data_IF_437466084976
#
_entry.id   IF_437466084976
#
_cell.length_a   1.000
_cell.length_b   1.000
_cell.length_c   1.000
_cell.angle_alpha   90.00
_cell.angle_beta   90.00
_cell.angle_gamma   90.00
#
_symmetry.space_group_name_H-M   'P 1'
#
loop_
_entity.id
_entity.type
_entity.pdbx_description
1 polymer ?
#
# COMPACT_ATOMS: atom_id res chain seq x y z
N UNK A 1 10.83 12.52 -9.24
CA UNK A 1 11.22 11.52 -8.78
C UNK A 1 9.89 10.57 -8.89
N UNK A 2 8.55 11.14 -7.95
CA UNK A 2 7.38 10.37 -7.52
C UNK A 2 6.76 10.76 -8.97
N UNK A 3 6.23 10.07 -9.50
CA UNK A 3 4.87 9.78 -10.42
C UNK A 3 3.60 10.54 -10.31
N UNK A 4 3.16 9.98 -9.40
CA UNK A 4 1.63 10.43 -8.60
C UNK A 4 1.24 9.48 -7.82
N UNK A 5 0.29 9.78 -7.05
CA UNK A 5 0.01 8.86 -6.18
C UNK A 5 -0.57 7.86 -6.98
N UNK A 6 -0.21 6.68 -6.28
CA UNK A 6 -0.73 5.13 -6.75
C UNK A 6 -1.72 4.64 -5.98
N UNK A 7 -2.09 5.00 -4.72
CA UNK A 7 -3.18 4.49 -3.63
C UNK A 7 -2.80 4.74 -2.36
N UNK A 8 -3.98 4.84 -1.72
CA UNK A 8 -4.28 5.03 -0.30
C UNK A 8 -4.33 4.02 0.04
N UNK A 9 -3.63 3.23 1.25
CA UNK A 9 -4.01 2.04 2.03
C UNK A 9 -4.73 2.57 2.98
N UNK A 10 -6.06 1.77 3.25
CA UNK A 10 -6.64 1.91 4.39
C UNK A 10 -6.79 0.01 5.12
N UNK A 11 -6.89 0.08 6.44
CA UNK A 11 -6.56 -0.75 7.30
C UNK A 11 -8.41 -1.00 7.72
N UNK A 12 -8.36 -2.55 7.30
CA UNK A 12 -10.08 -2.84 8.12
C UNK A 12 -10.12 -4.18 8.61
N UNK A 13 -10.96 -4.09 9.59
CA UNK A 13 -11.15 -4.94 10.46
C UNK A 13 -12.13 -6.35 9.15
N UNK A 14 -13.33 -5.73 8.95
CA UNK A 14 -14.28 -6.62 8.32
C UNK A 14 -14.19 -6.05 6.66
N UNK A 15 -13.74 -6.63 6.26
CA UNK A 15 -13.76 -6.85 4.41
C UNK A 15 -14.83 -6.58 3.88
N UNK A 16 -15.68 -7.00 3.99
CA UNK A 16 -17.14 -7.56 3.26
C UNK A 16 -17.97 -6.12 3.38
N UNK A 17 -17.72 -5.37 4.93
CA UNK A 17 -18.71 -3.71 5.46
C UNK A 17 -17.84 -2.89 4.80
N UNK A 18 -16.53 -3.32 4.11
CA UNK A 18 -15.64 -1.93 3.61
C UNK A 18 -15.76 -2.27 2.00
N UNK A 19 -16.15 -3.34 1.63
CA UNK A 19 -16.82 -3.93 -0.04
C UNK A 19 -18.04 -3.00 -0.04
N UNK A 20 -18.64 -3.46 0.68
CA UNK A 20 -20.07 -2.92 0.76
C UNK A 20 -20.27 -1.33 0.48
N UNK A 21 -19.54 -0.35 1.31
CA UNK A 21 -19.15 0.63 1.44
C UNK A 21 -18.45 1.04 -0.11
N UNK A 22 -17.78 0.98 -0.20
CA UNK A 22 -16.75 1.74 -1.12
C UNK A 22 -17.03 0.97 -2.52
N UNK A 23 -16.98 -0.28 -2.75
CA UNK A 23 -17.76 -0.51 -3.88
C UNK A 23 -19.22 -0.99 -4.31
N UNK A 24 -19.72 -1.05 -3.29
CA UNK A 24 -21.61 -0.80 -3.37
C UNK A 24 -22.19 1.04 -2.96
N UNK A 25 -21.49 1.10 -2.18
CA UNK A 25 -22.11 2.93 -1.78
C UNK A 25 -21.48 4.13 -2.68
N UNK A 26 -20.30 4.01 -2.35
CA UNK A 26 -19.10 4.89 -2.85
C UNK A 26 -18.91 4.71 -4.50
N UNK A 27 -19.29 3.23 -4.80
CA UNK A 27 -19.46 3.25 -6.75
C UNK A 27 -17.99 2.63 -6.95
N UNK A 28 -16.54 2.62 -6.08
CA UNK A 28 -15.39 2.32 -6.65
C UNK A 28 -15.31 1.00 -7.27
N UNK A 29 -15.10 0.85 -8.68
CA UNK A 29 -14.97 -0.15 -8.85
C UNK A 29 -13.72 -1.53 -8.48
N UNK A 30 -14.12 -2.80 -8.07
CA UNK A 30 -13.02 -3.43 -7.83
C UNK A 30 -12.02 -3.76 -8.91
N UNK A 31 -10.98 -3.12 -8.79
CA UNK A 31 -9.64 -3.89 -9.97
C UNK A 31 -9.07 -4.86 -9.99
N UNK A 32 -8.68 -5.28 -8.35
CA UNK A 32 -8.10 -6.48 -7.71
C UNK A 32 -8.08 -7.05 -6.48
N UNK A 33 -8.31 -8.02 -6.26
CA UNK A 33 -8.28 -8.73 -5.06
C UNK A 33 -7.15 -9.83 -5.08
N UNK A 34 -6.43 -9.90 -3.58
CA UNK A 34 -5.15 -10.93 -3.76
C UNK A 34 -4.51 -11.51 -2.43
N UNK A 35 -3.95 -12.53 -1.54
CA UNK A 35 -3.50 -12.51 -0.63
C UNK A 35 -2.22 -12.69 -0.51
N UNK A 36 -1.83 -11.77 -0.27
CA UNK A 36 -0.46 -11.12 0.01
C UNK A 36 0.19 -12.02 1.25
N UNK A 37 0.57 -13.16 0.99
CA UNK A 37 0.95 -13.74 2.18
C UNK A 37 2.22 -13.39 3.15
N UNK A 38 3.14 -12.63 1.97
CA UNK A 38 4.52 -11.83 2.40
C UNK A 38 4.45 -10.88 3.26
N UNK A 39 3.21 -10.06 3.17
CA UNK A 39 2.76 -9.03 4.12
C UNK A 39 1.66 -8.95 4.95
N UNK A 40 0.97 -10.67 5.08
CA UNK A 40 0.30 -10.88 6.02
C UNK A 40 -1.16 -10.50 5.73
N UNK A 41 -1.59 -9.96 4.45
CA UNK A 41 -2.91 -8.87 4.51
C UNK A 41 -3.78 -9.74 3.33
N UNK A 42 -4.99 -9.72 3.14
CA UNK A 42 -5.73 -9.73 2.08
C UNK A 42 -5.65 -8.30 1.39
N UNK A 43 -5.64 -7.57 0.05
CA UNK A 43 -5.81 -6.59 -0.15
C UNK A 43 -6.64 -6.57 -1.44
N UNK A 44 -7.93 -5.45 -1.04
CA UNK A 44 -8.59 -5.21 -2.35
C UNK A 44 -8.19 -3.89 -2.53
N UNK A 45 -7.91 -4.02 -4.30
CA UNK A 45 -7.78 -2.57 -4.28
C UNK A 45 -9.03 -2.26 -5.44
N UNK A 46 -9.19 -1.00 -5.24
CA UNK A 46 -10.38 -0.16 -6.19
C UNK A 46 -10.11 1.40 -6.70
N UNK A 47 -10.63 1.17 -8.05
CA UNK A 47 -10.20 2.16 -8.85
C UNK A 47 -10.82 3.58 -8.49
N UNK A 48 -9.96 4.80 -8.52
CA UNK A 48 -10.78 6.13 -8.10
C UNK A 48 -9.88 7.12 -9.01
N UNK A 49 -10.62 7.15 -10.11
CA UNK A 49 -9.89 7.93 -11.18
C UNK A 49 -8.97 7.47 -11.85
N UNK A 50 -7.26 7.66 -12.06
CA UNK A 50 -5.95 7.34 -11.77
C UNK A 50 -5.50 6.53 -10.43
N UNK A 51 -5.83 7.06 -9.56
CA UNK A 51 -5.46 6.40 -8.28
C UNK A 51 -6.40 5.07 -7.67
N UNK A 52 -6.07 4.47 -6.79
CA UNK A 52 -6.86 3.28 -6.37
C UNK A 52 -6.94 4.02 -4.49
N UNK A 53 -7.59 3.39 -4.16
CA UNK A 53 -8.06 2.37 -2.49
C UNK A 53 -7.91 1.26 -2.57
N UNK A 54 -6.94 1.06 -1.82
CA UNK A 54 -6.74 -0.34 -1.12
C UNK A 54 -7.13 -0.11 0.05
N UNK A 55 -8.23 -1.90 -0.06
CA UNK A 55 -8.40 -1.93 1.37
C UNK A 55 -7.50 -3.12 1.99
N UNK A 56 -7.25 -3.11 2.99
CA UNK A 56 -6.19 -4.11 3.83
C UNK A 56 -6.45 -4.74 5.15
N UNK A 57 -6.95 -6.28 5.10
CA UNK A 57 -8.14 -6.70 6.27
C UNK A 57 -6.45 -8.08 6.60
N UNK A 58 -5.50 -8.01 8.01
CA UNK A 58 -4.86 -8.91 8.32
C UNK A 58 -5.14 -10.11 8.28
N UNK A 59 -4.54 -10.95 7.72
CA UNK A 59 -4.46 -12.52 7.65
C UNK A 59 -4.68 -13.08 8.99
N UNK A 60 -4.11 -12.48 10.43
CA UNK A 60 -4.30 -12.87 11.44
C UNK A 60 -3.76 -11.73 12.16
N UNK A 61 -3.92 -11.34 13.53
CA UNK A 61 -3.38 -10.37 14.47
C UNK A 61 -1.78 -9.71 14.91
N UNK A 62 -1.61 -11.38 14.35
CA UNK A 62 0.39 -10.30 14.73
C UNK A 62 1.34 -10.40 12.97
N UNK A 63 0.66 -9.54 12.72
CA UNK A 63 0.70 -9.07 11.21
C UNK A 63 1.23 -7.30 11.15
N UNK A 64 1.46 -6.89 10.65
CA UNK A 64 1.54 -5.14 10.72
C UNK A 64 0.40 -4.62 10.77
N UNK A 65 -0.13 -4.80 10.01
CA UNK A 65 -2.02 -4.57 9.68
C UNK A 65 -2.41 -4.55 10.97
N UNK A 66 -2.34 -5.95 11.36
CA UNK A 66 -2.92 -6.46 12.54
C UNK A 66 -2.72 -5.39 14.01
N UNK A 67 -1.75 -5.37 13.77
CA UNK A 67 -0.95 -4.39 15.01
C UNK A 67 -1.08 -3.00 15.09
N UNK A 68 -1.37 -2.56 13.50
CA UNK A 68 -1.99 -1.30 13.24
C UNK A 68 -3.63 -1.44 14.13
N UNK A 69 -4.49 -2.07 13.62
CA UNK A 69 -5.95 -2.31 13.83
C UNK A 69 -6.12 -2.12 15.70
N UNK A 70 -5.27 -3.32 16.06
CA UNK A 70 -5.28 -3.01 17.80
C UNK A 70 -5.17 -2.17 18.55
N UNK A 71 -4.00 -1.36 17.75
CA UNK A 71 -3.37 -0.17 18.21
C UNK A 71 -4.03 1.57 18.08
N UNK A 72 -4.67 1.22 16.51
CA UNK A 72 -5.55 2.49 16.36
C UNK A 72 -6.78 2.51 15.88
N UNK A 73 -7.29 0.93 15.72
CA UNK A 73 -8.38 0.88 15.04
C UNK A 73 -8.42 0.91 13.55
N UNK A 74 -9.48 0.37 12.81
CA UNK A 74 -9.60 0.89 11.06
C UNK A 74 -9.50 2.02 10.87
N UNK A 75 -8.47 2.45 9.96
CA UNK A 75 -8.17 4.13 9.24
C UNK A 75 -7.10 4.11 7.94
N UNK A 76 -6.68 5.31 7.72
CA UNK A 76 -5.65 5.43 6.65
C UNK A 76 -4.54 4.96 7.33
N UNK A 77 -3.74 3.64 6.55
CA UNK A 77 -2.58 3.18 7.14
C UNK A 77 -1.31 3.73 6.38
N UNK A 78 -1.46 3.35 4.83
CA UNK A 78 0.20 4.18 4.31
C UNK A 78 -0.64 4.87 3.12
N UNK A 79 0.36 6.02 2.32
CA UNK A 79 0.35 6.40 1.30
C UNK A 79 1.12 6.10 0.45
N UNK A 80 0.69 5.61 -1.07
CA UNK A 80 1.72 4.94 -1.87
C UNK A 80 2.11 5.91 -2.83
N UNK A 81 2.89 6.22 -3.49
CA UNK A 81 3.66 6.91 -4.78
C UNK A 81 4.11 5.80 -5.86
N UNK A 82 3.91 6.10 -7.18
CA UNK A 82 4.46 5.76 -7.97
C UNK A 82 5.71 5.84 -8.47
N UNK A 83 6.64 5.18 -8.52
CA UNK A 83 7.59 5.29 -8.97
C UNK A 83 8.12 4.70 -10.31
N UNK A 84 9.09 5.25 -11.14
CA UNK A 84 9.43 4.84 -12.32
C UNK A 84 10.49 3.55 -12.63
N UNK A 85 11.44 3.55 -11.40
CA UNK A 85 12.40 2.82 -10.91
C UNK A 85 12.51 2.80 -9.33
N UNK A 86 12.17 1.85 -8.55
CA UNK A 86 12.18 1.77 -7.68
C UNK A 86 13.45 1.51 -7.00
N UNK A 87 14.68 1.20 -7.59
CA UNK A 87 16.15 0.89 -7.03
C UNK A 87 16.79 2.04 -6.82
N UNK A 88 16.55 2.81 -8.13
CA UNK A 88 16.95 4.26 -7.99
C UNK A 88 16.24 5.42 -7.06
N UNK A 89 15.13 4.85 -7.10
CA UNK A 89 14.52 6.27 -5.86
C UNK A 89 15.12 5.99 -4.56
N UNK A 90 15.07 4.68 -4.26
CA UNK A 90 15.75 3.71 -3.03
C UNK A 90 17.12 4.76 -2.51
N UNK A 91 17.86 4.69 -3.48
CA UNK A 91 19.22 5.03 -3.76
C UNK A 91 19.59 6.21 -3.35
N UNK A 92 18.22 7.26 -4.23
CA UNK A 92 18.19 8.57 -4.23
C UNK A 92 17.81 9.04 -2.58
N UNK A 93 16.76 8.34 -2.11
CA UNK A 93 16.21 8.61 -0.88
C UNK A 93 17.40 8.53 0.58
N UNK A 94 18.21 7.13 0.21
CA UNK A 94 19.12 6.96 0.67
C UNK A 94 20.45 7.66 1.13
N UNK A 95 21.15 8.59 0.15
CA UNK A 95 21.90 9.35 -0.56
C UNK A 95 21.24 10.31 0.14
N UNK A 96 19.91 10.95 0.66
CA UNK A 96 19.29 12.38 1.13
C UNK A 96 19.04 11.84 2.57
N UNK A 97 19.64 10.92 3.13
CA UNK A 97 19.44 10.57 4.84
C UNK A 97 17.76 10.08 5.00
N UNK A 98 17.08 9.67 3.55
CA UNK A 98 15.51 9.19 4.62
C UNK A 98 15.54 8.05 5.17
N UNK A 99 14.92 7.43 6.15
CA UNK A 99 14.97 6.50 6.79
C UNK A 99 14.27 5.35 5.98
N UNK A 100 14.87 4.31 5.74
CA UNK A 100 14.18 3.37 5.01
C UNK A 100 13.45 2.43 5.85
N UNK A 101 12.10 1.76 5.83
CA UNK A 101 11.86 0.34 6.48
C UNK A 101 12.41 -0.83 5.57
N UNK A 102 12.52 -0.91 4.05
CA UNK A 102 12.92 -1.91 3.27
C UNK A 102 13.87 -1.06 2.52
N UNK A 103 15.25 -1.68 2.63
CA UNK A 103 16.31 -1.36 2.25
C UNK A 103 16.39 -1.93 0.79
N UNK A 104 15.60 -3.19 0.75
CA UNK A 104 15.87 -3.00 -0.81
C UNK A 104 13.64 -3.70 -1.03
N UNK A 105 13.55 -3.82 -2.84
CA UNK A 105 12.32 -3.63 -2.75
C UNK A 105 11.47 -4.84 -2.58
N UNK A 106 10.62 -5.14 -2.36
CA UNK A 106 9.85 -6.42 -2.04
C UNK A 106 8.48 -6.47 -3.23
N UNK A 107 7.85 -7.58 -3.60
CA UNK A 107 6.67 -7.94 -4.37
C UNK A 107 5.90 -7.69 -3.61
N UNK A 108 4.78 -6.85 -4.20
CA UNK A 108 3.42 -5.97 -4.09
C UNK A 108 2.36 -6.89 -4.73
N UNK A 109 1.03 -6.70 -4.64
CA UNK A 109 -0.08 -6.90 -5.15
C UNK A 109 0.51 -6.44 -6.75
N UNK A 110 -0.58 -7.87 -7.64
CA UNK A 110 -0.29 -7.03 -8.94
C UNK A 110 0.96 -7.48 -10.05
N UNK A 111 2.31 -8.30 -9.23
CA UNK A 111 3.19 -8.26 -9.95
C UNK A 111 4.52 -6.88 -9.41
N UNK A 112 4.36 -5.80 -8.66
CA UNK A 112 4.48 -4.63 -8.78
C UNK A 112 5.91 -4.81 -7.79
N UNK A 113 7.01 -3.81 -7.53
CA UNK A 113 7.84 -4.04 -6.60
C UNK A 113 7.56 -2.88 -5.55
N UNK A 114 7.65 -2.91 -4.28
CA UNK A 114 7.29 -2.27 -3.49
C UNK A 114 8.44 -2.11 -2.54
N UNK A 115 8.39 -0.69 -1.63
CA UNK A 115 9.27 -1.01 -0.57
C UNK A 115 8.80 0.29 0.20
N UNK A 116 9.20 0.28 1.79
CA UNK A 116 8.29 1.15 2.54
C UNK A 116 9.50 2.45 3.22
N UNK A 117 9.19 3.65 3.62
CA UNK A 117 10.11 4.17 4.22
C UNK A 117 8.84 4.45 5.47
N UNK A 118 10.27 4.44 6.60
CA UNK A 118 9.61 4.71 8.14
C UNK A 118 9.20 5.50 7.46
N UNK A 119 7.42 5.89 8.69
CA UNK A 119 6.72 7.15 9.30
C UNK A 119 7.49 8.38 9.73
N UNK A 120 8.70 7.85 10.55
CA UNK A 120 9.66 8.95 10.85
C UNK A 120 9.99 10.17 9.96
N UNK A 121 10.18 9.64 8.50
CA UNK A 121 10.86 10.27 7.23
C UNK A 121 9.88 11.42 6.96
N UNK A 122 8.38 11.05 6.97
CA UNK A 122 7.31 11.28 6.09
C UNK A 122 6.82 12.09 7.07
N UNK A 123 6.89 12.84 8.54
CA UNK A 123 5.72 13.70 9.19
C UNK A 123 5.28 12.92 9.84
N UNK A 124 5.23 11.14 10.19
CA UNK A 124 4.45 10.49 10.55
C UNK A 124 3.52 9.69 9.79
N UNK A 125 3.67 9.48 8.86
CA UNK A 125 2.77 8.64 7.43
C UNK A 125 3.96 7.84 6.80
N UNK A 126 3.21 6.69 7.68
CA UNK A 126 4.04 5.67 6.44
C UNK A 126 3.31 5.89 4.93
N UNK A 127 5.18 5.55 4.55
CA UNK A 127 4.90 6.02 3.11
C UNK A 127 5.57 4.47 2.23
N UNK A 128 5.04 4.76 1.26
CA UNK A 128 5.45 3.29 0.16
C UNK A 128 5.74 3.88 -1.13
N UNK A 129 6.53 3.20 -1.78
CA UNK A 129 7.15 3.49 -3.11
C UNK A 129 6.62 2.31 -4.13
N UNK A 130 6.06 2.28 -5.05
CA UNK A 130 5.15 1.35 -5.91
C UNK A 130 5.98 1.77 -6.93
N UNK A 131 6.27 0.70 -8.06
CA UNK A 131 6.98 0.72 -9.12
C UNK A 131 5.98 -0.89 -9.80
N UNK A 132 5.05 -0.17 -10.64
CA UNK A 132 4.42 -1.18 -11.12
C UNK A 132 4.97 -2.25 -12.70
N UNK A 133 4.06 -3.50 -12.03
CA UNK A 133 4.37 -4.11 -13.39
C UNK A 133 4.73 -3.55 -14.81
N UNK A 134 5.52 -3.73 -15.72
CA UNK A 134 5.27 -3.79 -16.84
C UNK A 134 4.93 -4.48 -17.66
N UNK A 135 3.60 -3.81 -18.16
CA UNK A 135 2.67 -4.08 -18.83
C UNK A 135 2.74 -4.18 -20.37
N UNK A 136 2.52 -5.33 -21.06
CA UNK A 136 2.62 -5.95 -22.32
C UNK A 136 4.06 -6.12 -22.43
N UNK A 137 5.01 -6.59 -21.49
CA UNK A 137 6.50 -7.13 -21.72
C UNK A 137 6.58 -8.54 -22.05
#
# INVERSE_FOLDING_TARGET
MFGAIDHIGVAVADLDAALALHGGVYGMPVAHRETVTEQGVEAVLLDVGDGHVELLRPLHDDTPVGRFLDRRGPGLHHVAYRVADIERALAALRTAGVRLVDEAPRTGIRGSRVAFLHPAASGGVLTELVEPATLGA
#
